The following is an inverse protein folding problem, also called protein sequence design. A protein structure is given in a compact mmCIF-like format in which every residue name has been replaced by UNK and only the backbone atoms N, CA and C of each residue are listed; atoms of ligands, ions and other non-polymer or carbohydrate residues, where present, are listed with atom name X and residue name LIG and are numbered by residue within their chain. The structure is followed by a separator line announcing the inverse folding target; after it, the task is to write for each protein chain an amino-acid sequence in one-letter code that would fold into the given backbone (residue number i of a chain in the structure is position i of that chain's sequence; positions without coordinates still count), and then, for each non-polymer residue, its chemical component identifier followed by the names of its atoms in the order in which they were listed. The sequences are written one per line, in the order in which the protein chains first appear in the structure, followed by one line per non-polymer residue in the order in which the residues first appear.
data_IF_643859778560
#
_entry.id   IF_643859778560
#
_cell.length_a   1.000
_cell.length_b   1.000
_cell.length_c   1.000
_cell.angle_alpha   90.00
_cell.angle_beta   90.00
_cell.angle_gamma   90.00
#
_symmetry.space_group_name_H-M   'P 1'
#
loop_
_entity.id
_entity.type
_entity.pdbx_description
1 polymer ?
#
# COMPACT_ATOMS: atom_id res chain seq x y z
N UNK A 1 17.48 -0.32 14.20
CA UNK A 1 16.10 -0.07 14.05
C UNK A 1 15.47 -1.24 14.17
N UNK A 2 13.71 -1.20 14.37
CA UNK A 2 13.36 -2.35 14.08
C UNK A 2 12.70 -2.76 13.13
N UNK A 3 11.80 -3.86 12.99
CA UNK A 3 11.38 -4.28 11.65
C UNK A 3 10.58 -3.64 11.35
N UNK A 4 9.10 -3.44 12.14
CA UNK A 4 8.15 -2.23 12.14
C UNK A 4 8.54 -0.90 11.26
N UNK A 5 9.80 -0.17 11.97
CA UNK A 5 10.25 0.61 12.08
C UNK A 5 11.08 0.81 10.27
N UNK A 6 11.82 0.20 9.93
CA UNK A 6 11.62 -0.41 8.54
C UNK A 6 10.80 -0.64 7.68
N UNK A 7 9.45 -1.28 7.58
CA UNK A 7 8.84 -1.31 7.07
C UNK A 7 7.72 -0.02 7.44
N UNK A 8 7.64 0.86 7.99
CA UNK A 8 7.13 2.61 8.16
C UNK A 8 7.95 3.40 7.27
N UNK A 9 9.14 3.37 7.40
CA UNK A 9 10.61 4.02 6.53
C UNK A 9 9.31 3.85 4.71
N UNK A 10 10.07 2.17 4.85
CA UNK A 10 9.46 2.38 3.54
C UNK A 10 7.89 2.67 2.76
N UNK A 11 7.27 2.35 3.57
CA UNK A 11 5.57 3.08 3.20
C UNK A 11 5.87 4.07 3.14
N UNK A 12 6.78 5.20 3.57
CA UNK A 12 6.81 6.48 3.68
C UNK A 12 7.32 6.98 2.50
N UNK A 13 8.61 6.34 1.89
CA UNK A 13 9.33 6.47 0.87
C UNK A 13 8.45 5.85 -0.40
N UNK A 14 7.32 4.60 -0.56
CA UNK A 14 6.50 4.54 -1.08
C UNK A 14 5.28 5.69 -1.69
N UNK A 15 4.85 6.59 -0.23
CA UNK A 15 4.00 6.96 -0.48
C UNK A 15 4.66 8.17 -0.84
N UNK A 16 5.70 8.81 -0.44
CA UNK A 16 5.88 10.14 -1.83
C UNK A 16 6.39 9.65 -3.48
N UNK A 17 6.88 8.43 -3.36
CA UNK A 17 7.25 8.20 -4.89
C UNK A 17 6.06 7.89 -5.52
N UNK A 18 4.97 7.25 -5.39
CA UNK A 18 4.27 6.79 -6.12
C UNK A 18 2.59 7.75 -6.09
N UNK A 19 2.42 8.78 -5.09
CA UNK A 19 1.66 9.86 -4.72
C UNK A 19 2.15 10.95 -4.23
N UNK A 20 3.25 10.86 -4.19
CA UNK A 20 3.73 12.82 -3.93
C UNK A 20 3.59 13.23 -2.68
N UNK A 21 3.19 12.26 -1.30
CA UNK A 21 2.70 11.93 -0.38
C UNK A 21 4.28 12.72 1.15
N UNK A 22 4.51 13.63 1.46
CA UNK A 22 5.11 13.93 2.27
C UNK A 22 5.12 14.07 3.51
N UNK A 23 5.14 11.84 3.87
CA UNK A 23 4.52 11.62 4.92
C UNK A 23 5.86 11.82 5.69
N UNK A 24 5.29 12.07 7.27
CA UNK A 24 6.56 11.92 8.09
C UNK A 24 5.70 10.62 9.59
N UNK A 25 4.97 9.82 9.42
CA UNK A 25 4.58 8.66 9.93
C UNK A 25 3.92 7.78 9.12
N UNK A 26 3.93 6.63 8.68
CA UNK A 26 3.09 5.51 8.04
C UNK A 26 2.90 4.42 8.84
N UNK A 27 1.73 4.01 8.66
CA UNK A 27 1.20 2.05 9.31
C UNK A 27 0.29 1.70 8.25
N UNK A 28 0.61 0.73 8.26
CA UNK A 28 -0.46 -0.38 7.60
C UNK A 28 -1.13 -1.38 9.01
N UNK A 29 -1.84 -1.34 8.93
CA UNK A 29 -2.98 -2.31 10.28
C UNK A 29 -3.07 -3.49 9.56
N UNK A 30 -2.85 -5.15 10.44
CA UNK A 30 -2.95 -6.34 10.20
C UNK A 30 -4.69 -6.23 9.57
N UNK A 31 -5.31 -5.49 9.69
CA UNK A 31 -6.54 -6.04 9.22
C UNK A 31 -6.90 -4.54 8.14
N UNK A 32 -5.84 -4.42 7.67
CA UNK A 32 -6.26 -3.17 6.84
C UNK A 32 -5.46 -3.38 5.33
N UNK A 33 -5.35 -4.55 5.25
CA UNK A 33 -4.69 -5.31 4.23
C UNK A 33 -6.05 -6.68 3.71
N UNK A 34 -6.35 -6.48 2.62
CA UNK A 34 -7.81 -7.52 2.29
C UNK A 34 -7.41 -7.68 1.00
N UNK A 35 -7.47 -9.38 0.67
CA UNK A 35 -6.86 -9.84 -0.72
C UNK A 35 -8.65 -9.90 -1.19
N UNK A 36 -9.04 -9.08 -2.19
CA UNK A 36 -10.43 -9.19 -2.97
C UNK A 36 -10.23 -9.74 -4.31
N UNK A 37 -11.39 -10.28 -4.54
CA UNK A 37 -11.92 -10.74 -6.13
C UNK A 37 -13.18 -10.26 -6.58
N UNK A 38 -12.74 -9.56 -8.06
CA UNK A 38 -14.02 -8.99 -8.48
C UNK A 38 -13.97 -10.01 -10.07
N UNK A 39 -15.63 -10.11 -10.04
CA UNK A 39 -15.46 -10.83 -11.52
C UNK A 39 -16.17 -9.68 -12.05
N UNK A 40 -15.14 -9.52 -12.97
CA UNK A 40 -16.12 -8.75 -15.02
C UNK A 40 -16.35 -9.20 -15.99
N UNK A 41 -17.82 -9.50 -16.07
CA UNK A 41 -18.03 -10.24 -17.13
C UNK A 41 -19.94 -10.18 -17.28
N UNK A 42 -20.71 -9.97 -18.08
CA UNK A 42 -22.18 -9.97 -18.13
C UNK A 42 -22.60 -11.88 -19.25
N UNK A 43 -21.49 -12.10 -19.23
CA UNK A 43 -21.97 -13.67 -20.23
C UNK A 43 -21.16 -14.58 -19.58
N UNK A 44 -22.42 -16.01 -19.72
CA UNK A 44 -21.85 -17.04 -19.17
C UNK A 44 -20.46 -17.72 -19.39
N UNK A 45 -19.74 -17.22 -20.20
CA UNK A 45 -18.47 -18.01 -20.38
C UNK A 45 -17.03 -16.82 -20.41
N UNK A 46 -17.28 -15.55 -20.64
CA UNK A 46 -16.56 -14.79 -20.36
C UNK A 46 -15.73 -14.07 -19.45
N UNK A 47 -16.47 -14.15 -18.23
CA UNK A 47 -16.34 -13.65 -16.71
C UNK A 47 -15.00 -14.11 -16.71
N UNK A 48 -14.32 -13.15 -16.36
CA UNK A 48 -12.75 -13.16 -15.76
C UNK A 48 -12.29 -12.60 -14.32
N UNK A 49 -11.72 -13.35 -13.44
CA UNK A 49 -11.95 -12.94 -12.14
C UNK A 49 -10.83 -12.15 -11.69
N UNK A 50 -10.31 -10.91 -11.31
CA UNK A 50 -8.97 -10.37 -10.78
C UNK A 50 -9.17 -10.09 -9.03
N UNK A 51 -7.87 -11.03 -8.44
CA UNK A 51 -7.79 -10.99 -7.31
C UNK A 51 -6.94 -9.28 -7.01
N UNK A 52 -6.81 -8.75 -6.00
CA UNK A 52 -6.63 -7.62 -5.61
C UNK A 52 -6.50 -7.20 -4.14
N UNK A 53 -5.51 -6.73 -3.98
CA UNK A 53 -4.95 -6.18 -2.56
C UNK A 53 -5.87 -4.86 -2.14
N UNK A 54 -6.39 -4.83 -1.81
CA UNK A 54 -7.29 -3.78 -0.81
C UNK A 54 -6.61 -3.38 0.45
N UNK A 55 -5.33 -2.30 0.34
CA UNK A 55 -4.70 -1.50 1.36
C UNK A 55 -5.23 -0.82 1.97
N UNK A 56 -5.27 -0.49 2.98
CA UNK A 56 -5.36 0.77 3.71
C UNK A 56 -4.18 1.41 4.75
N UNK A 57 -3.45 2.63 3.76
CA UNK A 57 -2.04 2.89 4.50
C UNK A 57 -2.10 4.31 5.28
N UNK A 58 -2.18 4.70 7.04
CA UNK A 58 -2.77 5.49 7.64
C UNK A 58 -1.55 6.09 7.53
N UNK A 59 -1.32 7.53 7.49
CA UNK A 59 -0.24 8.42 7.18
C UNK A 59 -0.55 9.63 7.95
N UNK A 60 0.63 10.75 8.43
CA UNK A 60 0.65 12.23 8.87
C UNK A 60 1.77 12.79 8.12
N UNK A 61 1.14 14.31 8.04
CA UNK A 61 2.30 15.25 7.27
C UNK A 61 2.18 16.22 8.44
N UNK A 62 4.09 16.83 8.42
CA UNK A 62 3.94 17.61 9.42
C UNK A 62 3.37 18.88 9.65
N UNK A 63 2.83 19.25 8.73
CA UNK A 63 2.53 20.81 8.59
C UNK A 63 0.91 20.85 8.66
N UNK A 64 -0.09 19.35 8.91
CA UNK A 64 -1.08 19.20 8.99
C UNK A 64 -1.67 18.37 10.64
N UNK A 65 -2.54 18.91 11.19
CA UNK A 65 -3.20 18.32 12.20
C UNK A 65 -4.27 16.85 12.03
N UNK A 66 -3.69 15.88 12.48
CA UNK A 66 -4.29 14.71 12.49
C UNK A 66 -3.96 13.46 11.16
N UNK A 67 -4.34 12.79 11.21
CA UNK A 67 -3.62 11.21 10.92
C UNK A 67 -5.18 11.24 9.63
N UNK A 68 -4.19 10.70 8.27
CA UNK A 68 -5.16 10.68 6.86
C UNK A 68 -4.98 9.13 6.90
N UNK A 69 -5.36 8.44 5.86
CA UNK A 69 -5.40 7.33 4.86
C UNK A 69 -5.55 7.59 3.48
N UNK A 70 -5.07 6.59 3.07
CA UNK A 70 -5.36 6.41 1.25
C UNK A 70 -5.37 4.83 1.38
N UNK A 71 -6.42 4.63 0.51
CA UNK A 71 -6.69 3.15 0.40
C UNK A 71 -6.59 2.84 -1.11
N UNK A 72 -5.42 1.92 -0.82
CA UNK A 72 -5.14 1.57 -2.42
C UNK A 72 -4.93 0.13 -3.02
N UNK A 73 -5.71 0.12 -4.08
CA UNK A 73 -5.96 -1.57 -4.96
C UNK A 73 -4.70 -2.01 -5.70
N UNK A 74 -4.25 -3.20 -5.29
CA UNK A 74 -2.91 -3.22 -6.52
C UNK A 74 -2.94 -4.56 -6.08
N UNK A 75 -1.69 -5.34 -7.27
CA UNK A 75 -1.16 -6.66 -6.41
C UNK A 75 -0.96 -6.97 -5.74
N UNK A 76 -1.40 -7.77 -4.78
CA UNK A 76 -0.17 -8.40 -3.52
C UNK A 76 1.88 -8.24 -3.52
N UNK A 77 1.83 -8.51 -4.42
CA UNK A 77 2.74 -9.50 -5.41
C UNK A 77 3.44 -8.34 -5.73
N UNK A 78 2.99 -7.75 -6.62
CA UNK A 78 3.73 -6.48 -6.68
C UNK A 78 4.02 -5.28 -5.75
N UNK A 79 3.09 -5.26 -5.05
CA UNK A 79 3.01 -4.09 -3.65
C UNK A 79 4.58 -4.69 -3.01
N UNK A 80 4.53 -5.86 -2.41
CA UNK A 80 5.64 -6.35 -1.50
C UNK A 80 7.10 -6.21 -2.61
N UNK A 81 6.99 -6.47 -3.80
CA UNK A 81 8.03 -6.21 -4.77
C UNK A 81 8.78 -4.92 -4.44
N UNK A 82 7.84 -4.32 -5.00
CA UNK A 82 8.12 -2.32 -4.55
C UNK A 82 8.58 -2.16 -3.42
N UNK A 83 8.48 -2.60 -2.24
CA UNK A 83 8.81 -1.90 -1.18
C UNK A 83 9.99 -2.72 -0.25
N UNK A 84 10.62 -4.15 -0.95
CA UNK A 84 11.40 -4.75 -1.23
C UNK A 84 12.29 -3.80 -2.03
N UNK A 85 12.80 -3.34 -3.20
CA UNK A 85 12.98 -2.69 -4.20
C UNK A 85 13.37 -1.20 -3.46
N UNK A 86 12.73 -0.44 -2.75
CA UNK A 86 12.91 0.84 -2.09
C UNK A 86 13.91 0.19 -1.24
N UNK A 87 14.04 -0.82 -0.60
CA UNK A 87 14.75 -1.52 0.37
C UNK A 87 16.07 -1.49 0.03
N UNK A 88 16.43 -2.28 -1.33
CA UNK A 88 17.75 -2.54 -1.83
C UNK A 88 18.36 -1.37 -2.11
N UNK A 89 18.02 -0.12 -2.71
CA UNK A 89 18.02 1.34 -3.10
C UNK A 89 18.58 1.91 -2.32
N UNK A 90 18.20 1.48 -0.89
CA UNK A 90 19.01 2.22 0.61
C UNK A 90 20.19 1.78 1.01
N UNK A 91 20.73 0.96 -0.01
CA UNK A 91 21.64 0.38 0.99
C UNK A 91 23.11 0.63 0.11
#
# INVERSE_FOLDING_TARGET
MTVEQRIQDLVIRWLHREHGINAVSARIDEDDWEIKSEQYGYCDTCGYEENYLELTVWYSVADEAGQRYIEVRKDPLSFLAELLRLEDEAV
#
